data_IF_564363615816
#
_entry.id   IF_564363615816
#
_cell.length_a   1.000
_cell.length_b   1.000
_cell.length_c   1.000
_cell.angle_alpha   90.00
_cell.angle_beta   90.00
_cell.angle_gamma   90.00
#
_symmetry.space_group_name_H-M   'P 1'
#
loop_
_entity.id
_entity.type
_entity.pdbx_description
1 polymer ?
#
# COMPACT_ATOMS: atom_id res chain seq x y z
N UNK A 1 30.38 14.29 -19.23
CA UNK A 1 28.59 13.80 -19.08
C UNK A 1 28.30 14.78 -17.89
N UNK A 2 27.06 14.91 -18.46
CA UNK A 2 26.34 15.52 -17.08
C UNK A 2 26.07 14.75 -15.83
N UNK A 3 25.75 14.64 -15.20
CA UNK A 3 25.17 14.17 -13.96
C UNK A 3 23.47 14.30 -13.97
N UNK A 4 22.31 13.11 -14.58
CA UNK A 4 21.55 13.83 -14.76
C UNK A 4 21.19 14.33 -13.31
N UNK A 5 19.98 15.42 -13.88
CA UNK A 5 19.14 16.12 -12.22
C UNK A 5 18.13 15.28 -11.84
N UNK A 6 17.88 15.79 -10.53
CA UNK A 6 16.38 15.26 -10.02
C UNK A 6 15.27 15.10 -10.35
N UNK A 7 15.12 15.99 -11.64
CA UNK A 7 13.88 16.46 -12.12
C UNK A 7 14.08 15.40 -13.34
N UNK A 8 14.82 15.29 -14.10
CA UNK A 8 14.76 14.69 -15.52
C UNK A 8 14.67 12.83 -15.42
N UNK A 9 15.64 12.83 -13.96
CA UNK A 9 15.99 11.65 -13.43
C UNK A 9 14.12 10.85 -13.31
N UNK A 10 13.54 12.09 -11.91
CA UNK A 10 11.74 11.72 -12.14
C UNK A 10 11.05 11.56 -12.75
N UNK A 11 11.08 12.19 -14.02
CA UNK A 11 10.51 12.51 -15.66
C UNK A 11 10.53 10.83 -16.03
N UNK A 12 11.82 10.72 -16.07
CA UNK A 12 12.20 9.37 -16.63
C UNK A 12 11.50 8.10 -15.50
N UNK A 13 11.15 7.69 -14.43
CA UNK A 13 10.72 7.19 -13.60
C UNK A 13 9.31 6.77 -14.18
N UNK A 14 8.86 8.01 -14.00
CA UNK A 14 7.39 8.68 -14.57
C UNK A 14 7.30 7.62 -15.96
N UNK A 15 7.51 8.28 -17.01
CA UNK A 15 7.71 7.54 -18.15
C UNK A 15 7.34 6.36 -18.44
N UNK A 16 8.49 5.71 -17.87
CA UNK A 16 9.08 3.90 -17.58
C UNK A 16 7.47 3.70 -16.79
N UNK A 17 7.22 3.56 -15.75
CA UNK A 17 6.06 3.43 -15.39
C UNK A 17 4.63 3.33 -16.10
N UNK A 18 4.50 4.26 -16.72
CA UNK A 18 3.33 4.20 -17.55
C UNK A 18 2.67 4.03 -18.78
N UNK A 19 4.28 3.08 -19.23
CA UNK A 19 4.48 2.50 -20.54
C UNK A 19 4.79 1.14 -19.82
N UNK A 20 5.05 0.95 -18.48
CA UNK A 20 4.83 -0.84 -18.66
C UNK A 20 6.35 -1.29 -17.99
N UNK A 21 7.13 -0.23 -18.24
CA UNK A 21 8.91 -0.36 -17.90
C UNK A 21 8.91 -0.53 -16.69
N UNK A 22 8.26 -1.65 -15.74
CA UNK A 22 8.28 -1.55 -14.42
C UNK A 22 9.46 -1.66 -13.77
N UNK A 23 10.48 -2.58 -14.35
CA UNK A 23 11.92 -3.05 -13.71
C UNK A 23 13.02 -2.18 -14.27
N UNK A 24 12.79 -1.29 -15.64
CA UNK A 24 13.50 -0.39 -15.74
C UNK A 24 13.77 1.09 -15.00
N UNK A 25 12.14 1.00 -14.60
CA UNK A 25 11.35 2.22 -13.91
C UNK A 25 12.49 2.24 -12.45
N UNK A 26 12.16 0.84 -11.62
CA UNK A 26 13.01 0.44 -10.63
C UNK A 26 14.28 1.11 -10.90
N UNK A 27 15.21 0.00 -11.37
CA UNK A 27 16.36 0.64 -11.79
C UNK A 27 16.62 1.66 -11.74
N UNK A 28 16.43 2.60 -12.56
CA UNK A 28 16.50 4.47 -12.38
C UNK A 28 16.23 4.89 -11.52
N UNK A 29 15.17 4.26 -10.49
CA UNK A 29 15.16 4.66 -8.82
C UNK A 29 15.67 4.52 -8.36
N UNK A 30 16.66 3.09 -8.18
CA UNK A 30 17.55 2.49 -7.52
C UNK A 30 18.72 3.30 -7.48
N UNK A 31 19.61 3.65 -8.99
CA UNK A 31 20.84 4.49 -9.19
C UNK A 31 19.84 6.12 -8.54
N UNK A 32 18.97 6.63 -8.97
CA UNK A 32 18.58 7.87 -8.54
C UNK A 32 19.10 7.83 -6.89
N UNK A 33 18.87 6.72 -6.01
CA UNK A 33 18.95 7.05 -4.66
C UNK A 33 20.74 6.69 -4.21
N UNK A 34 21.33 5.95 -5.19
CA UNK A 34 22.78 5.47 -5.14
C UNK A 34 23.68 6.36 -5.47
N UNK A 35 22.84 7.64 -6.28
CA UNK A 35 23.84 8.70 -6.76
C UNK A 35 23.63 9.71 -5.89
N UNK A 36 23.11 9.38 -4.07
CA UNK A 36 22.90 10.74 -3.34
C UNK A 36 21.75 11.59 -3.92
N UNK A 37 20.36 11.12 -5.02
CA UNK A 37 20.13 11.77 -4.97
C UNK A 37 18.79 11.95 -4.54
N UNK A 38 17.75 12.69 -3.63
CA UNK A 38 16.57 12.69 -3.35
C UNK A 38 15.65 12.77 -4.13
N UNK A 39 14.71 11.42 -4.07
CA UNK A 39 13.48 11.08 -5.02
C UNK A 39 12.60 12.35 -4.23
N UNK A 40 11.35 13.20 -4.90
CA UNK A 40 10.76 13.55 -4.77
C UNK A 40 8.93 12.77 -5.02
N UNK A 41 8.36 13.30 -4.30
CA UNK A 41 7.21 12.46 -4.14
C UNK A 41 6.57 11.63 -5.68
N UNK A 42 6.68 12.14 -6.79
CA UNK A 42 5.67 11.44 -7.75
C UNK A 42 7.41 10.61 -8.06
N UNK A 43 8.63 10.53 -8.14
CA UNK A 43 9.44 9.17 -8.34
C UNK A 43 9.37 8.10 -7.45
N UNK A 44 9.20 8.13 -6.08
CA UNK A 44 8.84 7.64 -4.99
C UNK A 44 6.82 7.02 -5.37
N UNK A 45 5.96 7.81 -5.84
CA UNK A 45 4.79 6.73 -5.96
C UNK A 45 5.05 5.87 -7.59
N UNK A 46 5.93 6.70 -8.35
CA UNK A 46 5.89 5.60 -9.71
C UNK A 46 6.88 4.83 -9.41
N UNK A 47 7.66 4.62 -8.75
CA UNK A 47 8.64 3.48 -8.33
C UNK A 47 7.48 2.68 -7.22
N UNK A 48 7.00 2.92 -6.43
CA UNK A 48 6.11 1.71 -5.84
C UNK A 48 5.11 1.15 -6.32
N UNK A 49 4.58 1.87 -7.89
CA UNK A 49 4.22 1.59 -8.33
C UNK A 49 4.38 0.88 -9.80
N UNK A 50 5.95 0.96 -10.24
CA UNK A 50 6.50 -0.61 -10.28
C UNK A 50 6.49 -1.54 -9.76
N UNK A 51 7.06 -1.44 -8.30
CA UNK A 51 7.12 -2.57 -7.55
C UNK A 51 5.72 -3.34 -7.00
N UNK A 52 4.92 -2.45 -7.32
CA UNK A 52 3.52 -3.35 -6.94
C UNK A 52 3.35 -4.28 -8.57
N UNK A 53 3.10 -3.84 -9.35
CA UNK A 53 3.53 -4.29 -10.58
C UNK A 53 3.77 -5.83 -10.60
N UNK A 54 5.12 -5.60 -9.90
CA UNK A 54 6.33 -6.59 -10.45
C UNK A 54 6.86 -7.67 -9.16
N UNK A 55 5.65 -7.15 -8.20
CA UNK A 55 5.99 -7.92 -6.50
C UNK A 55 7.38 -7.72 -6.29
N UNK A 56 7.84 -6.62 -6.69
CA UNK A 56 9.22 -6.27 -5.91
C UNK A 56 9.45 -6.04 -4.36
N UNK A 57 9.70 -7.57 -3.71
CA UNK A 57 9.67 -7.25 -2.49
C UNK A 57 10.95 -6.16 -1.85
N UNK A 58 11.90 -6.37 -2.13
CA UNK A 58 13.08 -5.13 -2.14
C UNK A 58 12.82 -4.36 -2.29
N UNK A 59 12.74 -4.08 -3.44
CA UNK A 59 12.02 -2.81 -3.74
C UNK A 59 11.14 -1.69 -2.87
N UNK A 60 10.11 -2.54 -2.97
CA UNK A 60 9.03 -1.55 -2.12
C UNK A 60 9.34 -1.56 -0.54
N UNK A 61 10.49 -2.15 -0.23
CA UNK A 61 10.78 -2.06 0.85
C UNK A 61 11.95 -0.96 1.57
N UNK A 62 13.25 -0.59 0.29
CA UNK A 62 13.50 0.04 0.25
C UNK A 62 13.08 1.51 0.06
N UNK A 63 11.80 1.58 -0.30
CA UNK A 63 11.09 2.65 -0.60
C UNK A 63 10.40 3.20 0.78
N UNK A 64 10.08 1.67 1.66
CA UNK A 64 9.41 2.21 2.48
C UNK A 64 10.47 2.71 3.88
N UNK A 65 11.31 2.43 3.49
CA UNK A 65 12.86 3.01 4.40
C UNK A 65 13.49 4.53 4.05
N UNK A 66 13.28 4.78 2.78
CA UNK A 66 13.39 5.91 2.25
C UNK A 66 12.00 6.79 2.42
N UNK A 67 10.99 6.49 2.01
CA UNK A 67 9.91 7.51 2.69
C UNK A 67 10.30 7.33 4.21
N UNK A 68 10.53 6.96 5.33
CA UNK A 68 10.74 7.60 6.50
C UNK A 68 11.85 8.42 7.04
N UNK A 69 12.69 7.81 6.28
CA UNK A 69 14.04 9.00 6.35
C UNK A 69 14.00 10.22 5.98
N UNK A 70 13.21 10.49 4.63
CA UNK A 70 12.33 11.44 3.63
C UNK A 70 11.20 12.14 4.11
N UNK A 71 10.48 12.25 5.24
CA UNK A 71 9.43 12.64 5.75
C UNK A 71 8.63 12.36 5.31
N UNK A 72 8.12 11.38 3.66
CA UNK A 72 6.84 10.96 3.18
C UNK A 72 6.05 10.97 4.02
N UNK A 73 6.31 9.48 5.00
CA UNK A 73 5.36 9.22 6.24
C UNK A 73 4.12 10.42 6.75
N UNK A 74 3.81 11.40 6.06
CA UNK A 74 3.48 12.25 5.80
C UNK A 74 2.56 12.27 5.11
N UNK A 75 2.68 11.83 4.05
CA UNK A 75 2.19 11.85 2.70
C UNK A 75 0.94 10.21 2.74
N UNK A 76 -0.26 10.47 3.03
CA UNK A 76 -1.29 10.03 3.16
C UNK A 76 -1.24 8.77 1.95
N UNK A 77 -1.40 9.51 0.80
CA UNK A 77 -0.83 8.52 -0.79
C UNK A 77 -0.04 7.35 -0.72
N UNK A 78 0.70 7.94 -0.11
CA UNK A 78 2.18 7.14 -0.32
C UNK A 78 2.40 5.97 0.63
N UNK A 79 1.77 6.55 2.20
CA UNK A 79 1.36 5.14 2.93
C UNK A 79 0.56 4.14 2.67
N UNK A 80 -0.73 4.86 2.29
CA UNK A 80 -1.52 3.72 1.52
C UNK A 80 -1.04 2.72 0.77
N UNK A 81 -0.32 3.49 -0.43
CA UNK A 81 0.01 2.68 -1.39
C UNK A 81 1.00 1.41 -0.99
N UNK A 82 2.17 2.01 -0.05
CA UNK A 82 3.06 1.31 0.72
C UNK A 82 2.06 -0.38 1.45
N UNK A 83 0.99 0.45 2.03
CA UNK A 83 0.03 -1.03 2.63
C UNK A 83 -0.77 -1.97 1.99
N UNK A 84 -1.29 -1.32 0.44
CA UNK A 84 -1.37 -2.24 -0.30
C UNK A 84 -0.37 -2.86 -1.04
N UNK A 85 0.71 -2.58 -1.51
CA UNK A 85 2.22 -3.13 -1.48
C UNK A 85 2.29 -4.74 -0.92
N UNK A 86 2.42 -4.08 0.42
CA UNK A 86 2.71 -5.33 1.39
C UNK A 86 2.03 -6.14 1.52
N UNK A 87 0.85 -5.69 1.80
CA UNK A 87 -0.71 -6.73 1.66
C UNK A 87 -0.04 -7.61 0.73
N UNK A 88 -0.02 -7.56 -0.48
CA UNK A 88 0.04 -8.13 -1.52
C UNK A 88 1.53 -9.35 -1.67
N UNK A 89 2.44 -8.74 -0.89
CA UNK A 89 3.75 -9.68 -0.70
C UNK A 89 3.98 -10.49 0.14
N UNK A 90 2.13 -10.46 1.13
CA UNK A 90 1.82 -11.47 2.44
C UNK A 90 2.53 -11.01 3.52
N UNK A 91 2.79 -9.50 3.75
CA UNK A 91 4.07 -9.45 5.14
C UNK A 91 3.22 -8.42 5.60
N UNK A 92 1.80 -9.03 6.54
CA UNK A 92 0.82 -8.19 7.09
C UNK A 92 1.25 -8.06 8.49
N UNK A 93 2.80 -8.05 8.93
CA UNK A 93 3.19 -7.90 9.96
C UNK A 93 4.07 -5.98 9.59
N UNK A 94 4.52 -5.89 8.86
CA UNK A 94 4.86 -4.72 8.40
C UNK A 94 4.18 -3.93 7.52
N UNK A 95 2.77 -4.46 7.24
CA UNK A 95 1.48 -3.67 6.55
C UNK A 95 0.94 -3.10 7.48
N UNK A 96 0.61 -4.05 8.65
CA UNK A 96 0.27 -3.25 9.95
C UNK A 96 0.88 -2.24 10.66
N UNK A 97 2.55 -2.20 10.62
CA UNK A 97 3.22 -0.98 11.35
C UNK A 97 3.02 0.01 10.27
N UNK A 98 2.75 -0.43 8.83
CA UNK A 98 3.03 0.87 8.39
C UNK A 98 1.40 2.04 8.23
N UNK A 99 0.47 0.81 8.40
CA UNK A 99 -0.61 1.09 8.42
C UNK A 99 -1.17 2.30 10.08
N UNK A 100 -0.27 1.75 11.11
CA UNK A 100 -0.55 2.04 12.10
C UNK A 100 -0.15 3.63 12.06
N UNK A 101 1.64 3.77 11.43
CA UNK A 101 2.29 5.22 11.38
C UNK A 101 1.43 5.92 10.83
N UNK A 102 0.36 6.21 9.67
CA UNK A 102 -0.56 6.93 9.14
C UNK A 102 -1.06 7.88 10.31
N UNK A 103 -0.29 9.00 10.16
CA UNK A 103 -1.33 9.72 10.82
C UNK A 103 -2.54 10.40 11.19
N UNK A 104 -3.33 10.51 9.40
CA UNK A 104 -4.47 10.43 9.02
C UNK A 104 -5.30 9.83 7.98
N UNK A 105 -5.97 8.60 8.89
CA UNK A 105 -6.08 7.43 8.01
C UNK A 105 -7.72 7.88 7.52
N UNK A 106 -7.67 7.85 6.25
CA UNK A 106 -9.07 7.95 5.67
C UNK A 106 -9.70 6.36 5.48
N UNK A 107 -10.99 6.52 5.01
CA UNK A 107 -11.64 5.39 4.48
C UNK A 107 -10.98 4.13 3.90
N UNK A 108 -10.17 4.73 2.78
CA UNK A 108 -9.40 4.15 1.28
C UNK A 108 -8.27 3.28 2.61
N UNK A 109 -7.43 3.66 3.36
CA UNK A 109 -6.41 3.26 4.19
C UNK A 109 -6.81 1.94 4.79
N UNK A 110 -8.01 2.28 5.60
CA UNK A 110 -8.79 1.33 6.35
C UNK A 110 -9.41 0.17 5.83
N UNK A 111 -9.37 0.21 4.64
CA UNK A 111 -10.18 -0.54 3.66
C UNK A 111 -9.14 -1.24 3.12
N UNK A 112 -7.48 -0.79 2.52
CA UNK A 112 -6.97 -1.57 2.58
C UNK A 112 -6.42 -2.55 3.27
N UNK A 113 -5.95 -2.28 4.74
CA UNK A 113 -5.63 -3.21 5.75
C UNK A 113 -6.70 -4.21 6.13
N UNK A 114 -8.14 -3.79 5.65
CA UNK A 114 -9.07 -4.93 6.02
C UNK A 114 -9.76 -6.11 5.09
N UNK A 115 -9.44 -5.40 4.23
CA UNK A 115 -9.39 -6.49 2.81
C UNK A 115 -8.27 -7.42 2.52
N UNK A 116 -6.86 -7.02 3.02
CA UNK A 116 -5.74 -7.24 3.34
C UNK A 116 -6.18 -8.75 4.22
N UNK A 117 -6.47 -7.82 5.48
CA UNK A 117 -6.15 -9.66 6.80
C UNK A 117 -7.98 -10.62 5.95
N UNK A 118 -9.20 -10.51 5.60
CA UNK A 118 -9.82 -10.94 4.85
C UNK A 118 -8.97 -11.58 4.16
N UNK A 119 -8.42 -11.34 3.07
CA UNK A 119 -7.94 -12.23 1.69
C UNK A 119 -6.71 -13.02 1.91
N UNK A 120 -5.83 -12.80 3.44
CA UNK A 120 -5.28 -13.73 3.64
C UNK A 120 -5.49 -15.00 5.00
N UNK A 121 -7.11 -14.62 4.96
CA UNK A 121 -8.22 -15.45 5.91
C UNK A 121 -8.13 -15.23 7.71
N UNK A 122 -7.53 -14.34 7.77
CA UNK A 122 -7.11 -13.62 9.29
C UNK A 122 -8.57 -12.76 9.84
N UNK A 123 -9.48 -13.44 10.03
CA UNK A 123 -10.55 -12.56 10.23
C UNK A 123 -10.67 -12.41 11.45
N UNK A 124 -9.93 -12.53 12.80
CA UNK A 124 -9.67 -12.03 13.95
C UNK A 124 -9.34 -10.93 14.02
N UNK A 125 -8.00 -10.44 12.84
CA UNK A 125 -7.55 -8.81 12.74
C UNK A 125 -8.26 -8.38 12.32
N UNK A 126 -8.97 -9.13 10.96
CA UNK A 126 -9.96 -8.19 10.24
C UNK A 126 -11.39 -7.28 10.93
N UNK A 127 -11.99 -8.44 11.32
CA UNK A 127 -12.78 -8.18 12.94
C UNK A 127 -12.36 -6.80 13.65
N UNK A 128 -10.83 -7.10 14.12
CA UNK A 128 -10.49 -5.47 15.13
C UNK A 128 -10.15 -4.32 14.29
N UNK A 129 -9.64 -4.94 12.72
CA UNK A 129 -9.80 -3.56 12.07
C UNK A 129 -10.60 -2.85 11.92
N UNK A 130 -12.18 -3.87 11.74
CA UNK A 130 -13.36 -3.08 11.17
C UNK A 130 -13.77 -2.91 12.44
N UNK A 131 -14.00 -2.98 13.72
CA UNK A 131 -14.12 -2.76 14.65
C UNK A 131 -13.82 -0.91 14.87
N UNK A 132 -12.19 -1.01 14.86
CA UNK A 132 -11.68 0.02 15.04
C UNK A 132 -11.82 1.17 13.86
N UNK A 133 -12.30 1.12 12.96
CA UNK A 133 -13.04 1.93 11.74
C UNK A 133 -14.07 3.10 12.30
N UNK A 134 -13.17 3.94 12.22
CA UNK A 134 -14.56 5.55 12.89
C UNK A 134 -15.51 5.54 11.75
N UNK A 135 -15.41 4.98 10.51
CA UNK A 135 -16.76 5.25 9.82
C UNK A 135 -16.65 4.18 9.00
N UNK A 136 -17.74 3.18 8.29
CA UNK A 136 -17.79 2.19 7.57
C UNK A 136 -18.48 2.29 6.28
N UNK A 137 -18.02 1.85 4.84
CA UNK A 137 -18.83 2.11 4.43
C UNK A 137 -19.46 0.81 3.38
N UNK A 138 -20.29 1.12 2.20
CA UNK A 138 -20.19 -0.67 1.77
C UNK A 138 -19.29 -1.18 1.26
N UNK A 139 -17.69 -0.64 0.97
CA UNK A 139 -16.95 -1.77 0.93
C UNK A 139 -16.30 -2.17 1.92
N UNK A 140 -16.19 -1.50 3.25
CA UNK A 140 -15.69 -1.99 4.68
C UNK A 140 -16.68 -3.54 4.96
N UNK A 141 -18.30 -3.25 5.44
CA UNK A 141 -19.48 -4.20 4.95
C UNK A 141 -19.12 -5.52 4.18
N UNK A 142 -19.01 -5.04 2.91
CA UNK A 142 -18.97 -6.35 2.13
C UNK A 142 -18.04 -7.01 2.33
N UNK A 143 -16.49 -6.44 2.15
CA UNK A 143 -15.16 -7.22 2.48
C UNK A 143 -15.55 -8.13 3.75
N UNK A 144 -16.10 -7.93 4.89
CA UNK A 144 -16.30 -8.73 6.35
C UNK A 144 -17.02 -9.91 5.76
N UNK A 145 -18.21 -9.46 5.11
CA UNK A 145 -19.26 -10.30 4.72
C UNK A 145 -18.85 -11.39 3.84
N UNK A 146 -18.21 -11.06 2.80
CA UNK A 146 -17.49 -11.63 1.92
C UNK A 146 -15.95 -12.90 2.77
N UNK A 147 -15.56 -12.04 3.49
CA UNK A 147 -14.43 -12.93 4.95
C UNK A 147 -15.18 -13.78 4.86
N UNK A 148 -16.34 -13.50 6.38
CA UNK A 148 -17.08 -14.54 6.72
C UNK A 148 -18.13 -15.97 5.77
N UNK A 149 -18.01 -15.61 4.94
CA UNK A 149 -18.60 -16.49 3.60
C UNK A 149 -17.69 -17.46 3.18
N UNK A 150 -16.59 -16.89 3.05
CA UNK A 150 -15.66 -17.75 2.50
C UNK A 150 -15.08 -18.88 3.69
N UNK A 151 -14.65 -18.81 4.73
CA UNK A 151 -14.69 -19.76 6.06
C UNK A 151 -16.03 -20.54 6.12
N UNK A 152 -16.98 -19.94 6.00
CA UNK A 152 -18.68 -20.65 5.55
C UNK A 152 -19.22 -20.49 6.93
N UNK A 153 -18.71 -19.52 7.63
CA UNK A 153 -19.75 -18.69 8.69
C UNK A 153 -20.85 -18.26 8.24
N UNK A 154 -21.95 -18.48 7.73
CA UNK A 154 -23.05 -18.18 6.88
C UNK A 154 -23.71 -16.87 7.95
N UNK A 155 -23.77 -17.43 9.23
CA UNK A 155 -24.25 -16.70 10.35
C UNK A 155 -23.97 -15.79 10.62
N UNK A 156 -22.51 -15.41 10.64
CA UNK A 156 -21.71 -14.00 10.94
C UNK A 156 -21.84 -13.22 9.66
N UNK A 157 -21.96 -13.89 8.64
CA UNK A 157 -22.01 -13.12 7.28
C UNK A 157 -23.24 -12.81 7.17
N UNK A 158 -24.65 -13.29 7.26
CA UNK A 158 -25.85 -12.72 7.48
C UNK A 158 -25.88 -11.89 8.15
N UNK A 159 -25.37 -11.84 9.71
CA UNK A 159 -25.45 -11.34 10.67
C UNK A 159 -24.94 -9.45 10.51
N UNK A 160 -23.65 -9.48 10.12
CA UNK A 160 -23.32 -8.32 9.45
C UNK A 160 -23.82 -7.88 8.30
N UNK A 161 -24.32 -8.48 7.15
CA UNK A 161 -25.68 -7.84 6.40
C UNK A 161 -26.38 -7.39 6.77
N UNK A 162 -26.89 -7.40 8.03
CA UNK A 162 -28.41 -7.32 8.59
C UNK A 162 -28.33 -5.95 9.25
N UNK A 163 -26.62 -5.63 9.53
CA UNK A 163 -26.30 -4.61 10.55
C UNK A 163 -25.85 -3.02 9.24
N UNK A 164 -25.61 -3.65 8.39
CA UNK A 164 -25.59 -2.54 7.02
C UNK A 164 -26.48 -1.35 7.47
N UNK A 165 -26.05 -0.33 7.46
CA UNK A 165 -27.17 1.03 7.48
C UNK A 165 -27.45 1.99 5.63
#
# INVERSE_FOLDING_TARGET
>A
MQKPDVFATSFTIRYLSQHGQFREALSVYEQMHSSGLFPNTFAVSSALKACDRIVCKIGGLMIHGQAQKSGFCKVVFVQTALVDFLLKIGDMVIARKVFDEIREKNVVSWNSILAGYVKYGDLAMAQSVFDEMPTKDVISWNSMVSGYARVKDMEQAYELFRQMP
#
